data_IF_541762896741
#
_entry.id   IF_541762896741
#
_cell.length_a   1.000
_cell.length_b   1.000
_cell.length_c   1.000
_cell.angle_alpha   90.00
_cell.angle_beta   90.00
_cell.angle_gamma   90.00
#
_symmetry.space_group_name_H-M   'P 1'
#
loop_
_entity.id
_entity.type
_entity.pdbx_description
1 polymer ?
#
# COMPACT_ATOMS: atom_id res chain seq x y z
N UNK A 1 -5.56 5.96 -13.48
CA UNK A 1 -5.77 4.60 -13.12
C UNK A 1 -4.38 3.52 -12.91
N UNK A 2 -4.31 2.89 -11.89
CA UNK A 2 -3.45 2.24 -11.11
C UNK A 2 -3.52 0.34 -11.32
N UNK A 3 -2.14 -0.21 -12.64
CA UNK A 3 -2.42 -1.38 -12.70
C UNK A 3 -1.96 -1.99 -11.71
N UNK A 4 -2.67 -3.39 -11.36
CA UNK A 4 -2.38 -4.27 -10.51
C UNK A 4 -2.18 -5.56 -10.78
N UNK A 5 -0.56 -6.64 -10.13
CA UNK A 5 -0.80 -7.31 -10.65
C UNK A 5 -0.52 -8.64 -9.86
N UNK A 6 -0.52 -9.82 -9.47
CA UNK A 6 -0.55 -10.72 -8.62
C UNK A 6 0.80 -10.50 -8.06
N UNK A 7 1.30 -10.54 -6.77
CA UNK A 7 2.49 -9.98 -5.96
C UNK A 7 2.91 -11.51 -5.99
N UNK A 8 3.96 -11.69 -6.80
CA UNK A 8 4.81 -12.87 -6.46
C UNK A 8 6.24 -12.48 -5.81
N UNK A 9 6.67 -13.13 -4.84
CA UNK A 9 7.69 -12.89 -3.75
C UNK A 9 9.45 -13.33 -4.55
N UNK A 10 9.88 -12.06 -4.47
CA UNK A 10 11.25 -12.20 -5.54
C UNK A 10 12.69 -12.23 -4.21
N UNK A 11 11.89 -11.63 -3.27
CA UNK A 11 12.63 -12.13 -2.23
C UNK A 11 12.82 -11.47 -0.41
N UNK A 12 13.18 -11.04 0.06
CA UNK A 12 12.70 -10.52 1.34
C UNK A 12 11.75 -9.54 1.24
N UNK A 13 10.69 -9.61 1.23
CA UNK A 13 9.63 -8.06 1.36
C UNK A 13 9.82 -7.39 2.64
N UNK A 14 10.15 -5.63 2.59
CA UNK A 14 10.04 -4.93 3.56
C UNK A 14 9.01 -3.76 3.50
N UNK A 15 7.70 -3.71 4.46
CA UNK A 15 7.11 -2.82 4.20
C UNK A 15 7.65 -1.84 4.84
N UNK A 16 7.42 -0.86 4.86
CA UNK A 16 8.28 0.69 5.02
C UNK A 16 6.95 1.64 5.54
N UNK A 17 5.61 1.75 4.94
CA UNK A 17 4.48 2.39 4.96
C UNK A 17 3.63 1.09 5.18
N UNK A 18 1.97 1.49 5.98
CA UNK A 18 1.23 0.96 5.78
C UNK A 18 -0.13 2.15 5.85
N UNK A 19 -0.94 1.30 5.34
CA UNK A 19 -2.60 2.56 5.15
C UNK A 19 -3.42 2.34 6.26
N UNK A 20 -4.10 3.38 7.07
CA UNK A 20 -4.76 3.59 8.43
C UNK A 20 -5.42 2.37 8.60
N UNK A 21 -5.71 1.41 7.71
CA UNK A 21 -7.06 0.04 7.54
C UNK A 21 -5.81 -1.03 7.04
N UNK A 22 -4.83 -1.16 7.19
CA UNK A 22 -4.02 -2.27 6.33
C UNK A 22 -4.64 -2.36 4.72
N UNK A 23 -4.84 -1.78 4.65
CA UNK A 23 -5.67 -2.16 2.73
C UNK A 23 -4.22 -2.11 2.18
N UNK A 24 -3.44 -0.94 2.24
CA UNK A 24 -2.24 -0.72 1.03
C UNK A 24 -1.26 -0.84 1.91
N UNK A 25 -0.14 -1.50 1.58
CA UNK A 25 0.97 -1.55 2.15
C UNK A 25 2.28 -1.37 1.22
N UNK A 26 3.09 -0.02 1.72
CA UNK A 26 3.87 0.41 0.67
C UNK A 26 5.49 -0.63 0.98
N UNK A 27 5.89 -1.17 0.07
CA UNK A 27 6.97 -2.44 0.21
C UNK A 27 8.25 -2.11 -0.42
N UNK A 28 9.01 -2.64 -0.02
CA UNK A 28 10.57 -2.91 -0.74
C UNK A 28 10.74 -3.99 -1.00
N UNK A 29 11.32 -4.18 -2.03
CA UNK A 29 11.74 -5.84 -2.70
C UNK A 29 13.01 -5.60 -3.34
N UNK A 30 14.40 -6.32 -3.41
CA UNK A 30 15.49 -6.39 -4.49
C UNK A 30 15.98 -4.91 -4.68
N UNK A 31 15.67 -4.00 -3.62
CA UNK A 31 15.95 -2.59 -4.14
C UNK A 31 14.38 -1.68 -4.88
N UNK A 32 13.52 -2.68 -5.56
CA UNK A 32 12.79 -1.89 -5.84
C UNK A 32 11.24 -1.87 -5.00
N UNK A 33 10.50 -0.40 -5.29
CA UNK A 33 10.28 -0.45 -3.88
C UNK A 33 8.57 -0.28 -5.17
N UNK A 34 7.19 -1.01 -4.30
CA UNK A 34 5.71 -1.31 -5.17
C UNK A 34 4.98 -0.70 -3.91
N UNK A 35 3.57 -1.08 -4.19
CA UNK A 35 2.19 -0.86 -3.47
C UNK A 35 1.66 -2.10 -3.40
N UNK A 36 1.43 -2.93 -2.51
CA UNK A 36 0.55 -3.84 -2.24
C UNK A 36 -0.52 -3.74 -1.59
N UNK A 37 -1.74 -4.73 -2.15
CA UNK A 37 -2.86 -4.23 -1.64
C UNK A 37 -3.32 -5.77 -1.15
N UNK A 38 -4.15 -5.61 -0.53
CA UNK A 38 -5.17 -7.57 -0.08
C UNK A 38 -5.97 -7.45 -1.52
N UNK A 39 -6.35 -8.71 -1.69
CA UNK A 39 -7.29 -9.27 -2.91
C UNK A 39 -7.53 -10.32 -2.43
N UNK A 40 -8.78 -11.17 -1.70
CA UNK A 40 -9.04 -12.04 -1.57
C UNK A 40 -8.56 -13.15 -0.76
N UNK A 41 -7.65 -14.18 -1.39
CA UNK A 41 -6.85 -15.13 -0.46
C UNK A 41 -5.46 -14.64 -0.91
N UNK A 42 -5.12 -13.52 -1.77
CA UNK A 42 -3.81 -12.82 -2.54
C UNK A 42 -3.57 -11.74 -2.15
N UNK A 43 -2.03 -11.24 -2.42
CA UNK A 43 -1.82 -9.97 -2.66
C UNK A 43 -2.15 -9.45 -4.19
N UNK A 44 -1.80 -8.04 -4.37
CA UNK A 44 -1.95 -7.79 -5.69
C UNK A 44 -0.37 -6.54 -4.85
N UNK A 45 0.68 -6.50 -6.10
CA UNK A 45 1.53 -5.44 -6.55
C UNK A 45 0.93 -4.55 -7.29
N UNK A 46 1.33 -3.14 -7.37
CA UNK A 46 1.39 -1.86 -8.35
C UNK A 46 3.19 -2.51 -9.27
N UNK A 47 2.88 -1.82 -10.17
CA UNK A 47 4.06 -1.84 -11.25
C UNK A 47 5.37 -1.33 -10.19
N UNK A 48 6.81 -1.82 -10.13
CA UNK A 48 7.74 -1.40 -9.41
C UNK A 48 8.41 -0.54 -9.93
N UNK A 49 8.83 0.13 -9.17
CA UNK A 49 9.56 1.10 -9.55
C UNK A 49 10.66 1.88 -9.15
N UNK A 50 11.57 3.05 -9.23
CA UNK A 50 12.02 3.52 -8.01
C UNK A 50 11.42 4.11 -6.80
N UNK A 51 12.26 4.41 -5.99
CA UNK A 51 11.26 5.00 -4.36
C UNK A 51 10.48 6.02 -4.93
N UNK A 52 10.81 7.13 -5.62
CA UNK A 52 10.49 8.52 -6.37
C UNK A 52 8.88 7.82 -7.04
N UNK A 53 8.95 7.49 -8.20
CA UNK A 53 7.74 7.03 -8.20
C UNK A 53 7.09 6.21 -7.86
N UNK A 54 6.98 5.44 -6.94
CA UNK A 54 6.04 4.60 -5.91
C UNK A 54 5.81 5.59 -4.78
N UNK A 55 6.54 6.43 -4.83
CA UNK A 55 6.10 7.53 -3.52
C UNK A 55 4.76 8.62 -4.19
N UNK A 56 4.84 8.74 -5.18
CA UNK A 56 4.33 9.74 -5.47
C UNK A 56 2.81 8.77 -5.59
N UNK A 57 2.68 7.43 -6.42
CA UNK A 57 1.68 6.67 -6.40
C UNK A 57 1.07 6.50 -5.20
N UNK A 58 1.66 6.26 -4.00
CA UNK A 58 1.66 5.97 -2.52
C UNK A 58 0.37 7.19 -2.08
N UNK A 59 1.27 8.22 -2.37
CA UNK A 59 0.53 9.65 -2.11
C UNK A 59 -0.84 9.78 -2.61
N UNK A 60 -0.96 9.50 -4.14
CA UNK A 60 -2.17 9.26 -4.73
C UNK A 60 -2.93 8.59 -4.40
N UNK A 61 -2.55 7.04 -3.91
CA UNK A 61 -3.18 6.32 -3.32
C UNK A 61 -4.09 6.70 -1.92
N UNK A 62 -3.20 6.85 -0.90
CA UNK A 62 -3.70 7.42 0.16
C UNK A 62 -4.60 8.99 0.02
N UNK A 63 -4.67 9.67 -1.21
CA UNK A 63 -5.53 10.36 -0.96
C UNK A 63 -6.99 10.04 -1.66
N UNK A 64 -6.73 9.03 -2.24
CA UNK A 64 -8.15 8.16 -2.93
C UNK A 64 -8.49 7.62 -1.55
N UNK A 65 -8.15 6.83 -0.59
CA UNK A 65 -8.31 5.85 0.45
C UNK A 65 -9.06 6.81 1.54
N UNK A 66 -8.38 8.35 1.90
CA UNK A 66 -8.70 9.08 2.57
C UNK A 66 -10.23 9.18 2.07
N UNK A 67 -10.41 9.70 1.05
CA UNK A 67 -11.52 10.41 0.56
C UNK A 67 -13.09 9.12 0.73
N UNK A 68 -12.58 8.20 0.25
CA UNK A 68 -13.46 6.85 0.71
C UNK A 68 -13.11 6.62 2.17
N UNK A 69 -12.71 6.76 3.05
CA UNK A 69 -12.48 6.70 4.56
C UNK A 69 -13.54 8.18 5.21
N UNK A 70 -13.56 9.23 4.32
CA UNK A 70 -13.79 10.55 4.82
C UNK A 70 -15.43 10.35 4.91
N UNK A 71 -16.23 9.39 4.04
CA UNK A 71 -17.48 8.65 4.46
C UNK A 71 -17.71 8.24 6.10
N UNK A 72 -16.92 7.04 6.44
CA UNK A 72 -16.63 6.58 7.77
C UNK A 72 -15.48 5.99 8.02
N UNK A 73 -14.87 7.11 8.97
CA UNK A 73 -13.86 7.18 9.73
C UNK A 73 -13.35 5.63 10.27
N UNK A 74 -12.12 5.00 9.83
CA UNK A 74 -11.80 4.13 10.43
C UNK A 74 -11.12 4.25 11.98
N UNK A 75 -11.69 4.24 12.72
CA UNK A 75 -11.69 4.33 14.15
C UNK A 75 -9.70 4.17 14.61
N UNK A 76 -9.68 5.39 15.05
CA UNK A 76 -7.84 4.82 15.11
C UNK A 76 -7.83 4.09 16.69
N UNK A 77 -8.12 3.65 16.84
CA UNK A 77 -7.84 2.75 17.99
C UNK A 77 -6.57 3.34 18.63
N UNK A 78 -5.86 4.42 18.51
CA UNK A 78 -4.45 4.38 19.64
C UNK A 78 -4.73 4.19 20.96
N UNK A 79 -3.94 3.31 21.18
CA UNK A 79 -3.50 2.94 22.73
C UNK A 79 -4.14 4.47 23.91
N UNK A 80 -5.22 4.17 24.40
CA UNK A 80 -5.32 5.21 25.91
C UNK A 80 -4.48 5.07 27.14
N UNK A 81 -3.65 6.02 27.47
CA UNK A 81 -2.49 5.93 28.13
C UNK A 81 -2.79 6.62 29.06
#
# INVERSE_FOLDING_TARGET
>A
MIEWFPYIPRGSLRVRETSCCGEYEWCCEGGQYFVLRKDGPGHEETRRGTRAQIRELWDDLMLAHASCHSDNPCETDGPTT
#
